data_IF_260906765229
#
_entry.id   IF_260906765229
#
_cell.length_a   1.000
_cell.length_b   1.000
_cell.length_c   1.000
_cell.angle_alpha   90.00
_cell.angle_beta   90.00
_cell.angle_gamma   90.00
#
_symmetry.space_group_name_H-M   'P 1'
#
loop_
_entity.id
_entity.type
_entity.pdbx_description
1 polymer ?
#
# COMPACT_ATOMS: atom_id res chain seq x y z
N UNK A 1 18.32 -11.63 46.47
CA UNK A 1 17.36 -10.32 46.32
C UNK A 1 18.64 -10.14 44.54
N UNK A 2 19.73 -10.46 44.41
CA UNK A 2 20.39 -10.04 42.85
C UNK A 2 19.85 -11.24 41.87
N UNK A 3 19.55 -11.93 42.16
CA UNK A 3 18.89 -13.19 40.84
C UNK A 3 17.11 -12.66 40.51
N UNK A 4 16.71 -11.89 41.76
CA UNK A 4 15.35 -12.05 41.22
C UNK A 4 15.27 -10.78 40.36
N UNK A 5 16.17 -9.44 40.55
CA UNK A 5 15.86 -8.38 39.73
C UNK A 5 16.94 -9.02 38.94
N UNK A 6 17.32 -9.51 38.54
CA UNK A 6 18.25 -10.29 36.98
C UNK A 6 17.30 -10.61 36.16
N UNK A 7 16.35 -11.58 36.85
CA UNK A 7 15.32 -12.10 35.83
C UNK A 7 14.13 -11.07 35.70
N UNK A 8 14.03 -10.34 36.62
CA UNK A 8 12.68 -9.45 35.97
C UNK A 8 13.69 -8.27 34.96
N UNK A 9 14.28 -7.98 35.08
CA UNK A 9 15.27 -6.91 33.68
C UNK A 9 15.05 -7.79 32.51
N UNK A 10 15.18 -8.94 32.88
CA UNK A 10 15.54 -9.86 31.18
C UNK A 10 14.37 -10.40 31.05
N UNK A 11 13.10 -10.33 31.72
CA UNK A 11 11.67 -10.47 31.73
C UNK A 11 10.77 -9.46 30.83
N UNK A 12 12.18 -8.09 31.58
CA UNK A 12 11.50 -6.82 30.80
C UNK A 12 11.87 -6.62 29.48
N UNK A 13 13.43 -7.23 29.51
CA UNK A 13 14.05 -7.02 27.70
C UNK A 13 13.30 -7.53 26.34
N UNK A 14 12.88 -8.47 27.44
CA UNK A 14 12.20 -9.96 26.25
C UNK A 14 10.41 -9.22 26.02
N UNK A 15 10.07 -8.49 26.25
CA UNK A 15 8.43 -7.50 25.77
C UNK A 15 8.81 -6.67 24.56
N UNK A 16 8.98 -7.46 23.68
CA UNK A 16 8.82 -6.64 22.40
C UNK A 16 7.28 -6.14 22.21
N UNK A 17 7.36 -5.27 22.65
CA UNK A 17 5.81 -4.58 21.89
C UNK A 17 5.55 -4.64 20.63
N UNK A 18 5.22 -5.66 20.12
CA UNK A 18 4.59 -5.20 18.60
C UNK A 18 3.76 -4.41 18.35
N UNK A 19 4.05 -3.19 17.62
CA UNK A 19 3.10 -2.27 17.40
C UNK A 19 2.40 -2.82 16.49
N UNK A 20 0.88 -2.86 16.57
CA UNK A 20 0.25 -3.62 15.85
C UNK A 20 -0.12 -2.35 14.43
N UNK A 21 0.80 -2.23 13.63
CA UNK A 21 0.27 -1.32 12.48
C UNK A 21 -0.53 -1.99 11.20
N UNK A 22 -1.10 -1.03 10.37
CA UNK A 22 -1.35 -1.73 9.11
C UNK A 22 -0.62 -2.08 8.18
N UNK A 23 -0.14 -3.41 7.71
CA UNK A 23 1.00 -3.61 6.73
C UNK A 23 1.26 -2.84 5.46
N UNK A 24 -0.04 -2.64 5.24
CA UNK A 24 -0.58 -2.15 3.43
C UNK A 24 -1.04 -0.28 4.24
N UNK A 25 -0.20 0.37 3.62
CA UNK A 25 -0.69 1.46 3.66
C UNK A 25 -0.51 2.59 2.27
N UNK A 26 -1.71 3.57 2.63
CA UNK A 26 -1.55 4.41 1.57
C UNK A 26 -0.61 5.17 1.52
N UNK A 27 0.42 5.31 0.54
CA UNK A 27 1.63 6.20 0.85
C UNK A 27 1.55 7.41 0.08
N UNK A 28 0.89 7.77 -0.83
CA UNK A 28 0.66 8.47 -2.06
C UNK A 28 -0.54 8.83 -3.05
N UNK A 29 -0.96 10.07 -3.41
CA UNK A 29 -2.05 9.88 -3.61
C UNK A 29 -2.11 11.38 -4.54
N UNK A 30 -2.65 11.15 -5.78
CA UNK A 30 -2.21 12.35 -6.89
C UNK A 30 -4.14 12.46 -7.12
N UNK A 31 -4.30 13.82 -6.60
CA UNK A 31 -6.32 13.74 -6.17
C UNK A 31 -6.38 15.05 -7.34
N UNK A 32 -5.06 15.42 -7.90
CA UNK A 32 -5.92 16.76 -8.87
C UNK A 32 -4.88 17.20 -9.75
N UNK A 33 -4.78 15.44 -10.59
CA UNK A 33 -3.75 16.03 -11.84
C UNK A 33 -4.44 16.85 -13.45
N UNK A 34 -3.82 17.26 -14.07
CA UNK A 34 -4.14 18.46 -14.80
C UNK A 34 -4.78 17.64 -16.29
N UNK A 35 -4.65 16.15 -16.37
CA UNK A 35 -5.90 14.93 -16.76
C UNK A 35 -6.15 14.89 -15.55
N UNK A 36 -7.71 14.98 -15.58
CA UNK A 36 -8.60 14.45 -14.19
C UNK A 36 -8.24 12.90 -14.83
N UNK A 37 -8.30 11.86 -15.89
CA UNK A 37 -8.26 10.82 -16.07
C UNK A 37 -6.76 10.27 -15.48
N UNK A 38 -6.20 10.99 -14.84
CA UNK A 38 -5.09 10.34 -14.61
C UNK A 38 -4.47 10.82 -12.81
N UNK A 39 -5.81 10.23 -12.18
CA UNK A 39 -5.31 10.07 -10.78
C UNK A 39 -4.60 8.76 -10.19
N UNK A 40 -4.24 8.89 -9.29
CA UNK A 40 -3.26 7.26 -9.25
C UNK A 40 -3.16 7.70 -7.50
N UNK A 41 -3.56 6.61 -6.62
CA UNK A 41 -2.82 6.44 -5.56
C UNK A 41 -1.37 5.09 -5.36
N UNK A 42 -0.66 5.62 -4.60
CA UNK A 42 0.52 4.46 -3.98
C UNK A 42 -0.21 3.52 -2.70
N UNK A 43 0.26 2.42 -2.65
CA UNK A 43 0.28 1.60 -1.37
C UNK A 43 1.81 0.97 -1.28
N UNK A 44 2.09 1.58 0.22
CA UNK A 44 3.56 0.79 0.36
C UNK A 44 3.34 -0.47 1.86
N UNK A 45 4.25 -1.06 1.33
CA UNK A 45 4.10 -2.73 2.38
C UNK A 45 5.36 -2.21 3.86
N UNK A 46 4.28 -1.33 4.73
CA UNK A 46 5.23 -1.48 5.67
C UNK A 46 5.73 -2.33 6.45
N UNK A 47 5.18 -3.89 6.27
CA UNK A 47 5.50 -4.47 6.77
C UNK A 47 6.46 -5.21 6.98
N UNK A 48 6.89 -6.31 7.41
CA UNK A 48 8.42 -7.09 7.10
C UNK A 48 8.45 -8.58 6.30
N UNK A 49 6.62 -8.51 5.73
CA UNK A 49 6.59 -10.24 4.85
C UNK A 49 5.60 -9.66 3.49
N UNK A 50 6.03 -10.39 3.02
CA UNK A 50 5.28 -10.33 1.24
C UNK A 50 3.55 -9.92 1.74
N UNK A 51 3.20 -9.77 0.74
CA UNK A 51 0.91 -9.43 1.12
C UNK A 51 1.09 -9.79 -0.37
N UNK A 52 -0.13 -10.53 -0.77
CA UNK A 52 -0.83 -11.07 -1.77
C UNK A 52 -2.19 -10.15 -1.95
N UNK A 53 -2.10 -9.35 -3.16
CA UNK A 53 -3.17 -8.31 -3.56
C UNK A 53 -4.26 -8.40 -4.62
N UNK A 54 -4.42 -10.17 -4.65
CA UNK A 54 -5.41 -10.93 -5.85
C UNK A 54 -6.19 -10.35 -4.50
N UNK A 55 -7.63 -10.28 -5.50
CA UNK A 55 -9.02 -9.51 -5.02
C UNK A 55 -9.21 -8.61 -4.47
N UNK A 56 -8.02 -7.73 -4.07
CA UNK A 56 -8.10 -6.43 -2.95
C UNK A 56 -8.97 -5.53 -3.47
N UNK A 57 -9.56 -4.64 -2.29
CA UNK A 57 -10.73 -4.11 -3.11
C UNK A 57 -10.28 -2.46 -2.49
N UNK A 58 -10.90 -1.42 -3.33
CA UNK A 58 -10.61 -0.08 -2.89
C UNK A 58 -11.87 0.48 -3.32
N UNK A 59 -12.55 1.79 -2.95
CA UNK A 59 -13.00 2.85 -2.95
C UNK A 59 -12.56 3.85 -2.54
N UNK A 60 -13.11 5.04 -3.39
CA UNK A 60 -12.99 6.42 -2.57
C UNK A 60 -14.67 6.85 -1.89
N UNK A 61 -14.58 7.95 -1.53
CA UNK A 61 -15.83 8.16 -0.39
C UNK A 61 -17.03 7.81 -1.05
N UNK A 62 -17.04 8.70 -2.94
CA UNK A 62 -18.37 8.41 -3.22
C UNK A 62 -18.36 7.36 -4.60
N UNK A 63 -17.43 6.51 -4.87
CA UNK A 63 -17.36 5.76 -5.99
C UNK A 63 -18.30 4.38 -5.03
N UNK A 64 -18.09 3.17 -6.39
CA UNK A 64 -18.48 2.07 -6.46
C UNK A 64 -17.07 1.41 -5.90
N UNK A 65 -17.23 0.23 -5.22
CA UNK A 65 -15.80 -0.54 -5.17
C UNK A 65 -15.34 -1.58 -6.00
N UNK A 66 -13.78 -1.17 -6.29
CA UNK A 66 -13.37 -1.61 -7.46
C UNK A 66 -12.24 -2.67 -7.03
N UNK A 67 -11.67 -3.59 -7.95
CA UNK A 67 -10.85 -4.46 -6.84
C UNK A 67 -9.54 -3.99 -8.09
N UNK A 68 -8.29 -4.67 -7.21
CA UNK A 68 -7.09 -3.96 -7.69
C UNK A 68 -6.66 -4.69 -8.63
N UNK A 69 -6.52 -6.06 -8.70
CA UNK A 69 -5.88 -6.79 -9.38
C UNK A 69 -6.78 -8.45 -9.03
N UNK A 70 -7.24 -9.01 -10.46
CA UNK A 70 -8.07 -10.88 -9.97
C UNK A 70 -6.16 -11.64 -10.28
N UNK A 71 -5.35 -11.12 -10.25
CA UNK A 71 -4.38 -11.71 -10.27
C UNK A 71 -3.29 -12.19 -9.70
N UNK A 72 -2.64 -12.95 -9.13
CA UNK A 72 -1.69 -12.84 -7.97
C UNK A 72 -0.19 -12.08 -7.99
N UNK A 73 -0.65 -11.02 -6.92
CA UNK A 73 0.27 -9.78 -7.20
C UNK A 73 1.33 -9.51 -5.87
N UNK A 74 2.26 -10.34 -5.50
CA UNK A 74 2.95 -10.36 -4.14
C UNK A 74 3.34 -8.86 -4.37
N UNK A 75 3.12 -8.00 -3.06
CA UNK A 75 3.86 -6.82 -2.74
C UNK A 75 4.66 -7.07 -1.54
N UNK A 76 6.38 -7.26 -1.85
CA UNK A 76 7.17 -7.79 -1.23
C UNK A 76 7.38 -6.78 0.35
N UNK A 77 7.79 -7.05 1.32
CA UNK A 77 8.61 -6.27 2.48
C UNK A 77 8.87 -5.17 1.95
N UNK A 78 8.92 -3.57 2.30
CA UNK A 78 9.24 -2.15 2.43
C UNK A 78 9.03 -1.72 0.73
N UNK A 79 8.06 -2.58 -0.39
CA UNK A 79 7.89 -1.99 -1.38
C UNK A 79 6.64 -1.61 -2.00
N UNK A 80 6.90 -0.46 -2.89
CA UNK A 80 5.29 0.29 -3.17
C UNK A 80 4.98 -0.25 -4.38
N UNK A 81 3.70 0.22 -4.72
CA UNK A 81 2.94 -0.12 -5.95
C UNK A 81 1.50 0.82 -6.09
N UNK A 82 1.95 0.86 -7.26
CA UNK A 82 0.75 2.41 -7.98
C UNK A 82 -0.37 2.06 -8.35
N UNK A 83 -1.42 2.13 -8.33
CA UNK A 83 -2.83 1.70 -9.12
C UNK A 83 -3.33 2.87 -10.03
N UNK A 84 -3.25 2.82 -11.10
CA UNK A 84 -3.43 4.22 -12.26
C UNK A 84 -4.62 3.64 -13.12
N UNK A 85 -5.44 4.90 -13.97
CA UNK A 85 -6.10 4.38 -14.58
C UNK A 85 -5.63 3.99 -16.27
N UNK A 86 -4.34 4.20 -16.50
CA UNK A 86 -3.67 4.15 -17.61
C UNK A 86 -2.24 4.32 -17.06
N UNK A 87 -1.23 3.15 -17.27
CA UNK A 87 0.24 2.72 -16.50
C UNK A 87 0.90 3.61 -17.81
N UNK A 88 0.31 4.00 -19.38
CA UNK A 88 1.48 4.66 -20.38
C UNK A 88 1.14 5.68 -20.37
N UNK A 89 -0.02 6.73 -19.72
CA UNK A 89 0.27 7.74 -19.61
C UNK A 89 1.08 8.35 -18.14
N UNK A 90 0.96 7.40 -17.18
CA UNK A 90 1.67 7.47 -15.76
C UNK A 90 3.02 7.81 -16.19
N UNK A 91 3.76 6.51 -17.03
CA UNK A 91 5.01 6.55 -17.16
C UNK A 91 5.61 8.25 -18.03
N UNK A 92 4.31 8.30 -18.89
CA UNK A 92 4.97 9.85 -19.88
C UNK A 92 5.04 10.85 -19.31
N UNK A 93 4.00 11.01 -18.54
CA UNK A 93 4.18 11.93 -17.32
C UNK A 93 5.35 11.70 -16.45
N UNK A 94 6.18 10.54 -15.47
CA UNK A 94 6.90 10.65 -15.05
C UNK A 94 7.65 9.59 -15.30
N UNK A 95 8.84 9.74 -15.76
CA UNK A 95 9.09 8.62 -16.77
C UNK A 95 10.55 7.57 -16.23
N UNK A 96 10.50 8.10 -14.67
CA UNK A 96 11.45 7.63 -13.83
C UNK A 96 9.98 6.65 -12.90
N UNK A 97 8.87 6.37 -13.01
CA UNK A 97 7.49 5.71 -12.00
C UNK A 97 7.79 3.98 -11.95
N UNK A 98 8.06 3.01 -11.01
CA UNK A 98 8.09 1.86 -11.15
C UNK A 98 6.78 1.43 -10.53
N UNK A 99 6.36 -0.04 -10.68
CA UNK A 99 5.69 -1.21 -9.66
C UNK A 99 4.46 -0.29 -9.88
N UNK A 100 4.03 -0.51 -11.35
CA UNK A 100 2.27 -0.24 -11.91
C UNK A 100 1.67 -0.87 -12.05
N UNK A 101 0.51 -0.76 -11.59
CA UNK A 101 -0.83 -1.36 -12.26
C UNK A 101 -2.35 -0.73 -12.97
N UNK A 102 -2.02 -0.84 -13.98
CA UNK A 102 -3.41 -0.26 -14.63
C UNK A 102 -4.82 -0.53 -14.61
N UNK A 103 -5.77 -0.12 -14.11
CA UNK A 103 -6.55 -0.35 -13.24
C UNK A 103 -7.65 -0.16 -14.29
N UNK A 104 -8.61 -0.67 -15.13
CA UNK A 104 -10.10 -0.08 -15.43
C UNK A 104 -11.02 0.75 -14.54
N UNK A 105 -10.35 2.30 -14.22
CA UNK A 105 -11.08 3.33 -13.32
C UNK A 105 -12.56 3.31 -14.20
N UNK A 106 -13.81 3.34 -14.21
CA UNK A 106 -14.51 3.54 -15.04
C UNK A 106 -15.05 4.75 -14.30
N UNK A 107 -14.61 6.02 -14.88
CA UNK A 107 -14.51 7.30 -13.93
C UNK A 107 -15.21 7.28 -12.98
N UNK A 108 -15.28 8.27 -11.47
CA UNK A 108 -16.25 8.64 -10.93
C UNK A 108 -16.65 9.87 -12.05
N UNK A 109 -18.23 9.17 -11.69
CA UNK A 109 -18.74 10.77 -12.39
C UNK A 109 -18.76 11.55 -11.02
N UNK A 110 -18.32 12.81 -11.97
CA UNK A 110 -18.66 14.04 -10.88
C UNK A 110 -19.93 13.75 -10.01
#
# INVERSE_FOLDING_TARGET
>A
MSKLKFFVFVLFMIISVSEIRSQIVINEIMYAPLDANNEWFEIYNNGITPVNLQNWKWKDATSTIRTITTQSIILSANSYLIICQDSNKLKIQFPGINGIISTNFMECPE
#
